data_IF_889824491069
#
_entry.id   IF_889824491069
#
_cell.length_a   1.000
_cell.length_b   1.000
_cell.length_c   1.000
_cell.angle_alpha   90.00
_cell.angle_beta   90.00
_cell.angle_gamma   90.00
#
_symmetry.space_group_name_H-M   'P 1'
#
loop_
_entity.id
_entity.type
_entity.pdbx_description
1 polymer ?
#
# COMPACT_ATOMS: atom_id res chain seq x y z
N UNK A 1 6.01 -6.50 7.23
CA UNK A 1 6.05 -5.28 8.62
C UNK A 1 7.70 -5.96 8.76
N UNK A 2 8.69 -6.94 8.87
CA UNK A 2 9.94 -7.39 9.48
C UNK A 2 10.40 -7.18 7.99
N UNK A 3 10.17 -7.28 7.02
CA UNK A 3 11.10 -6.80 5.85
C UNK A 3 11.04 -5.26 5.75
N UNK A 4 10.10 -4.39 6.62
CA UNK A 4 10.16 -3.00 5.98
C UNK A 4 10.95 -2.45 7.81
N UNK A 5 11.29 -3.46 8.67
CA UNK A 5 11.85 -3.14 10.14
C UNK A 5 13.38 -2.21 9.68
N UNK A 6 13.97 -2.98 9.14
CA UNK A 6 15.52 -2.33 8.61
C UNK A 6 15.09 -0.96 8.02
N UNK A 7 13.63 -0.70 7.37
CA UNK A 7 13.86 0.94 6.71
C UNK A 7 13.77 1.77 8.05
N UNK A 8 12.40 1.80 8.78
CA UNK A 8 11.66 1.99 10.04
C UNK A 8 13.12 2.70 10.78
N UNK A 9 13.89 1.61 11.13
CA UNK A 9 15.24 2.04 11.90
C UNK A 9 16.28 3.34 11.16
N UNK A 10 16.19 3.06 9.96
CA UNK A 10 16.99 3.76 9.17
C UNK A 10 16.25 5.38 8.93
N UNK A 11 14.95 5.37 9.09
CA UNK A 11 14.75 6.95 9.59
C UNK A 11 14.02 7.20 10.66
N UNK A 12 14.83 6.28 11.73
CA UNK A 12 14.86 6.71 12.96
C UNK A 12 13.64 6.35 13.76
N UNK A 13 12.90 5.56 13.36
CA UNK A 13 11.36 5.04 13.94
C UNK A 13 11.78 3.72 14.75
N UNK A 14 11.19 3.82 15.64
CA UNK A 14 10.98 2.46 16.45
C UNK A 14 9.92 1.63 16.10
N UNK A 15 9.48 0.36 15.97
CA UNK A 15 8.25 -0.35 15.78
C UNK A 15 8.59 -1.59 17.44
N UNK A 16 6.90 -1.57 17.62
CA UNK A 16 6.87 -2.58 18.42
C UNK A 16 5.06 -3.25 18.34
N UNK A 17 5.29 -4.06 18.40
CA UNK A 17 4.07 -5.00 18.38
C UNK A 17 3.56 -5.72 19.84
N UNK A 18 2.33 -5.38 20.31
CA UNK A 18 1.33 -5.98 21.46
C UNK A 18 0.59 -6.48 21.03
N UNK A 19 0.55 -7.68 21.92
CA UNK A 19 -0.67 -8.84 22.31
C UNK A 19 -1.42 -9.26 23.33
N UNK A 20 -2.36 -9.72 23.32
CA UNK A 20 -2.99 -10.74 24.74
C UNK A 20 -1.89 -11.77 24.91
N UNK A 21 -1.19 -12.39 24.66
CA UNK A 21 -0.40 -13.45 24.46
C UNK A 21 0.52 -13.25 25.60
N UNK A 22 0.91 -14.34 26.28
CA UNK A 22 1.97 -14.64 27.16
C UNK A 22 3.57 -14.20 26.58
N UNK A 23 4.58 -13.41 27.41
CA UNK A 23 5.71 -13.59 27.17
C UNK A 23 6.34 -15.04 26.61
N UNK A 24 6.20 -16.16 26.67
CA UNK A 24 6.35 -17.24 26.35
C UNK A 24 6.35 -17.73 25.40
N UNK A 25 4.78 -17.49 24.94
CA UNK A 25 4.29 -17.56 23.93
C UNK A 25 4.68 -16.82 22.22
N UNK A 26 4.78 -15.55 23.01
CA UNK A 26 5.70 -14.22 22.12
C UNK A 26 7.53 -14.84 21.86
N UNK A 27 7.88 -15.25 22.57
CA UNK A 27 9.26 -15.46 22.56
C UNK A 27 8.99 -16.64 21.09
N UNK A 28 8.74 -17.75 21.31
CA UNK A 28 8.25 -19.06 20.75
C UNK A 28 7.78 -18.09 19.05
N UNK A 29 7.02 -17.54 19.28
CA UNK A 29 6.58 -17.03 18.20
C UNK A 29 7.69 -16.27 17.23
N UNK A 30 8.28 -15.10 17.92
CA UNK A 30 9.54 -14.42 17.57
C UNK A 30 10.56 -15.00 17.01
N UNK A 31 11.42 -16.47 17.64
CA UNK A 31 11.99 -17.50 17.43
C UNK A 31 11.71 -17.98 15.52
N UNK A 32 10.05 -18.51 15.72
CA UNK A 32 9.85 -19.18 14.60
C UNK A 32 9.83 -18.40 13.29
N UNK A 33 9.41 -17.07 13.45
CA UNK A 33 8.78 -16.19 12.07
C UNK A 33 10.15 -15.24 12.20
N UNK A 34 11.50 -15.64 12.83
CA UNK A 34 12.51 -14.69 12.61
C UNK A 34 12.14 -12.89 12.90
N UNK A 35 11.39 -12.50 13.87
CA UNK A 35 11.01 -11.24 14.29
C UNK A 35 12.05 -10.41 15.20
N UNK A 36 12.34 -9.54 14.49
CA UNK A 36 13.58 -8.75 15.50
C UNK A 36 13.06 -7.67 15.88
N UNK A 37 12.06 -7.41 16.02
CA UNK A 37 11.20 -6.22 16.44
C UNK A 37 10.86 -6.72 18.05
N UNK A 38 10.67 -5.62 19.27
CA UNK A 38 9.92 -6.22 19.91
C UNK A 38 8.57 -6.54 19.88
N UNK A 39 8.20 -7.91 20.77
CA UNK A 39 6.70 -8.04 21.03
C UNK A 39 6.38 -7.64 22.24
N UNK A 40 5.52 -7.17 22.42
CA UNK A 40 4.64 -7.02 23.95
C UNK A 40 3.96 -7.80 24.49
N UNK A 41 4.02 -8.05 25.74
CA UNK A 41 2.92 -8.91 26.10
C UNK A 41 1.95 -8.11 26.84
N UNK A 42 0.70 -8.31 26.54
CA UNK A 42 -0.54 -7.63 27.25
C UNK A 42 -1.63 -8.52 28.26
N UNK A 43 -0.92 -9.41 28.83
CA UNK A 43 -1.54 -11.05 29.01
C UNK A 43 -2.73 -10.56 30.05
N UNK A 44 -4.06 -10.79 29.52
CA UNK A 44 -5.15 -10.43 30.11
C UNK A 44 -5.98 -9.13 29.66
N UNK A 45 -5.17 -8.82 28.47
CA UNK A 45 -5.40 -7.43 27.63
C UNK A 45 -6.31 -6.18 28.25
N UNK A 46 -5.27 -5.77 29.45
CA UNK A 46 -5.44 -4.30 30.09
C UNK A 46 -5.22 -3.06 29.55
N UNK A 47 -3.95 -3.27 28.57
CA UNK A 47 -4.21 -2.40 27.72
C UNK A 47 -4.68 -2.34 26.54
N UNK A 48 -5.40 -3.19 25.81
CA UNK A 48 -6.03 -3.65 25.00
C UNK A 48 -7.64 -3.04 25.16
N UNK A 49 -7.75 -3.46 26.66
CA UNK A 49 -9.35 -2.91 27.36
C UNK A 49 -9.25 -1.39 27.57
N UNK A 50 -7.89 -0.64 28.09
CA UNK A 50 -7.67 0.76 28.48
C UNK A 50 -7.99 1.28 27.02
N UNK A 51 -7.05 1.04 25.83
CA UNK A 51 -7.79 1.77 24.34
C UNK A 51 -8.91 1.65 24.00
N UNK A 52 -9.67 0.40 24.82
CA UNK A 52 -11.18 0.36 24.04
C UNK A 52 -11.01 -0.06 22.55
N UNK A 53 -10.17 -0.92 22.25
CA UNK A 53 -9.85 -2.14 21.02
C UNK A 53 -9.94 -3.19 21.33
N UNK A 54 -10.63 -3.65 22.51
CA UNK A 54 -11.11 -5.56 22.65
C UNK A 54 -11.93 -5.59 21.76
N UNK A 55 -11.74 -6.60 20.29
CA UNK A 55 -12.71 -7.60 20.33
C UNK A 55 -13.95 -8.24 20.91
N UNK A 56 -15.18 -7.18 20.90
CA UNK A 56 -16.01 -7.72 21.87
C UNK A 56 -17.10 -8.88 21.11
N UNK A 57 -16.49 -9.00 19.84
CA UNK A 57 -17.60 -10.08 19.31
C UNK A 57 -17.10 -11.68 19.70
N UNK A 58 -15.47 -11.23 20.32
CA UNK A 58 -15.18 -12.82 20.78
C UNK A 58 -15.75 -13.25 22.09
N UNK A 59 -16.44 -14.37 22.66
CA UNK A 59 -16.91 -14.58 23.55
C UNK A 59 -16.17 -15.19 24.87
N UNK A 60 -16.06 -14.97 26.03
CA UNK A 60 -15.66 -15.73 27.19
C UNK A 60 -15.98 -16.98 26.95
N UNK A 61 -14.28 -17.97 26.98
CA UNK A 61 -13.96 -18.84 27.37
C UNK A 61 -13.91 -19.36 25.95
N UNK A 62 -14.05 -18.90 24.63
CA UNK A 62 -13.08 -18.86 23.69
C UNK A 62 -11.59 -18.79 23.87
N UNK A 63 -10.63 -19.65 23.19
CA UNK A 63 -9.01 -19.82 23.14
C UNK A 63 -8.60 -18.01 22.83
N UNK A 64 -9.64 -17.31 21.98
CA UNK A 64 -9.24 -15.85 21.33
C UNK A 64 -9.44 -14.86 22.30
N UNK A 65 -10.30 -15.07 23.21
CA UNK A 65 -11.01 -14.39 23.97
C UNK A 65 -9.48 -13.37 25.03
N UNK A 66 -9.47 -12.16 24.46
CA UNK A 66 -8.72 -11.22 24.52
C UNK A 66 -7.70 -10.62 23.50
N UNK A 67 -8.31 -11.18 21.98
CA UNK A 67 -7.79 -10.57 21.20
C UNK A 67 -7.95 -9.04 20.89
N UNK A 68 -7.20 -7.72 20.19
CA UNK A 68 -7.91 -6.41 19.94
C UNK A 68 -8.37 -6.90 18.46
N UNK A 69 -9.23 -5.69 18.04
CA UNK A 69 -9.50 -4.96 17.02
C UNK A 69 -8.19 -4.65 15.99
N UNK A 70 -7.39 -5.33 14.98
CA UNK A 70 -6.26 -5.00 14.66
C UNK A 70 -6.41 -3.86 14.47
N UNK A 71 -5.13 -3.02 14.63
CA UNK A 71 -4.69 -1.51 14.39
C UNK A 71 -3.20 -0.87 14.51
N UNK A 72 -2.64 -0.13 14.24
CA UNK A 72 -1.07 0.73 14.43
C UNK A 72 -1.56 2.16 14.74
N UNK A 73 -0.88 2.43 15.89
CA UNK A 73 -0.70 3.68 16.58
C UNK A 73 1.17 3.94 15.89
N UNK A 74 0.61 5.36 15.55
CA UNK A 74 1.74 6.42 15.39
C UNK A 74 2.00 7.09 16.45
N UNK A 75 3.28 7.37 17.21
CA UNK A 75 3.67 8.01 18.46
C UNK A 75 4.23 8.54 18.32
N UNK A 76 4.63 9.73 18.71
CA UNK A 76 5.58 10.87 18.45
C UNK A 76 6.90 10.50 19.92
N UNK A 77 7.85 11.20 19.92
CA UNK A 77 9.02 10.98 20.62
C UNK A 77 8.62 11.13 22.20
N UNK A 78 7.55 11.64 22.28
CA UNK A 78 6.53 12.12 23.87
C UNK A 78 5.88 11.02 24.27
N UNK A 79 5.55 9.69 23.58
CA UNK A 79 4.56 8.67 23.50
C UNK A 79 3.14 9.44 22.98
N UNK A 80 3.14 10.86 22.55
CA UNK A 80 1.60 10.95 22.24
C UNK A 80 1.31 10.64 20.37
N UNK A 81 0.10 9.72 20.71
CA UNK A 81 -0.54 9.55 19.48
C UNK A 81 -1.05 10.36 18.44
N UNK A 82 -0.12 10.25 16.89
CA UNK A 82 -0.64 10.91 16.10
C UNK A 82 -1.07 10.51 14.82
N UNK A 83 -1.30 9.20 14.54
CA UNK A 83 -2.12 8.50 14.26
C UNK A 83 -2.45 7.30 14.61
N UNK A 84 -3.70 7.13 13.92
CA UNK A 84 -4.52 5.72 13.94
C UNK A 84 -5.36 5.22 12.73
N UNK A 85 -4.63 3.85 12.88
CA UNK A 85 -4.84 2.79 11.79
C UNK A 85 -5.32 2.00 11.98
N UNK A 86 -6.82 1.38 11.76
CA UNK A 86 -7.88 0.59 12.51
C UNK A 86 -9.19 0.27 11.72
N UNK A 87 -9.38 -0.72 11.21
CA UNK A 87 -10.33 -1.25 10.74
C UNK A 87 -11.23 -1.92 10.62
N UNK A 88 -12.76 -1.57 10.64
CA UNK A 88 -14.04 -1.91 11.16
C UNK A 88 -13.92 -3.66 10.96
N UNK A 89 -13.62 -4.39 10.14
CA UNK A 89 -13.65 -6.23 10.15
C UNK A 89 -11.93 -5.73 10.87
N UNK A 90 -11.80 -7.04 11.13
CA UNK A 90 -10.29 -7.38 11.44
C UNK A 90 -9.58 -8.22 10.84
N UNK A 91 -10.12 -8.58 9.69
CA UNK A 91 -9.54 -9.33 8.57
C UNK A 91 -9.10 -7.87 7.44
N UNK A 92 -9.41 -7.24 7.54
CA UNK A 92 -8.95 -6.09 6.49
C UNK A 92 -8.14 -5.46 7.62
N UNK A 93 -6.70 -4.59 7.06
CA UNK A 93 -5.85 -4.04 7.14
C UNK A 93 -4.85 -3.87 6.58
N UNK A 94 -4.37 -1.94 6.87
CA UNK A 94 -3.57 -1.62 5.98
C UNK A 94 -2.33 -2.10 6.00
N UNK A 95 -0.89 -2.56 5.28
CA UNK A 95 0.20 -3.01 5.42
C UNK A 95 0.99 -1.79 6.06
N UNK A 96 2.26 -2.44 6.64
CA UNK A 96 3.38 -1.34 6.81
C UNK A 96 3.79 -0.48 5.75
N UNK A 97 3.45 -1.17 4.43
CA UNK A 97 4.35 -0.52 3.72
C UNK A 97 3.23 0.91 3.14
N UNK A 98 2.18 0.95 3.05
CA UNK A 98 1.06 1.73 3.10
C UNK A 98 0.98 2.74 3.88
N UNK A 99 1.15 2.28 5.66
CA UNK A 99 1.39 3.55 6.40
C UNK A 99 2.59 4.22 6.11
N UNK A 100 3.69 3.41 5.64
CA UNK A 100 5.47 4.10 5.26
C UNK A 100 5.12 5.08 4.45
N UNK A 101 3.86 4.74 3.20
CA UNK A 101 4.06 5.80 2.21
C UNK A 101 3.27 7.21 2.60
N UNK A 102 2.14 6.52 3.25
CA UNK A 102 0.91 7.58 3.29
C UNK A 102 1.30 9.05 4.59
N UNK A 103 2.05 8.41 6.07
CA UNK A 103 2.23 9.22 6.72
C UNK A 103 3.73 9.47 6.85
N UNK A 104 4.77 8.99 6.18
CA UNK A 104 6.01 9.56 6.46
C UNK A 104 6.49 9.82 4.86
N UNK A 105 6.07 9.67 3.56
CA UNK A 105 6.30 9.48 2.28
C UNK A 105 7.78 8.60 1.90
N UNK A 106 7.78 7.40 2.46
CA UNK A 106 8.62 6.55 2.74
C UNK A 106 8.05 5.62 1.38
N UNK A 107 8.48 5.73 0.30
CA UNK A 107 8.53 4.74 -0.84
C UNK A 107 9.20 3.59 -0.94
N UNK A 108 8.38 2.77 -1.76
CA UNK A 108 9.49 1.29 -1.59
C UNK A 108 10.42 1.42 -2.66
N UNK A 109 11.53 0.60 -1.99
CA UNK A 109 12.87 0.25 -2.93
C UNK A 109 12.50 -0.70 -4.08
N UNK A 110 11.35 -1.57 -4.03
CA UNK A 110 11.49 -2.35 -5.66
C UNK A 110 10.23 -2.20 -6.06
N UNK A 111 10.84 -1.77 -7.37
CA UNK A 111 10.65 -1.90 -8.52
C UNK A 111 9.89 -3.17 -9.38
N UNK A 112 8.49 -3.24 -9.62
CA UNK A 112 8.01 -4.44 -9.96
C UNK A 112 8.49 -4.13 -11.85
N UNK A 113 7.91 -3.03 -12.33
CA UNK A 113 8.11 -3.02 -13.84
C UNK A 113 8.57 -1.68 -14.21
N UNK A 114 9.33 -1.20 -15.11
CA UNK A 114 9.90 -0.39 -15.87
C UNK A 114 9.73 -0.26 -17.26
N UNK A 115 9.13 0.99 -18.02
CA UNK A 115 8.57 0.69 -18.89
C UNK A 115 9.01 2.19 -20.06
N UNK A 116 9.93 1.75 -20.69
CA UNK A 116 10.30 2.97 -21.80
C UNK A 116 9.30 3.05 -22.78
N UNK A 117 8.18 4.27 -22.59
CA UNK A 117 7.01 4.62 -23.28
C UNK A 117 7.38 5.77 -24.28
N UNK A 118 6.12 5.91 -24.99
CA UNK A 118 6.59 7.28 -25.65
C UNK A 118 6.40 8.71 -25.48
N UNK A 119 7.77 8.79 -24.83
CA UNK A 119 8.03 10.35 -24.69
C UNK A 119 7.71 10.45 -23.16
N UNK A 120 7.95 9.44 -22.35
CA UNK A 120 8.17 9.24 -21.00
C UNK A 120 8.35 8.14 -20.50
N UNK A 121 9.13 8.49 -19.14
CA UNK A 121 10.18 6.48 -18.59
C UNK A 121 8.52 5.96 -17.78
N UNK A 122 8.10 4.98 -17.07
CA UNK A 122 7.54 4.29 -16.10
C UNK A 122 7.94 3.59 -15.27
N UNK A 123 7.83 3.52 -13.96
CA UNK A 123 8.15 2.75 -12.99
C UNK A 123 6.70 2.43 -12.34
N UNK A 124 6.73 0.98 -12.40
CA UNK A 124 5.46 0.71 -11.49
C UNK A 124 6.36 0.04 -9.98
N UNK A 125 5.52 0.62 -8.83
CA UNK A 125 6.21 -0.62 -7.47
C UNK A 125 4.78 -0.92 -6.90
N UNK A 126 5.11 -1.12 -5.87
CA UNK A 126 4.45 -2.06 -4.76
C UNK A 126 4.53 -1.38 -3.46
N UNK A 127 3.74 -1.19 -2.54
CA UNK A 127 4.43 -0.42 -1.26
C UNK A 127 5.45 -1.76 -0.54
N UNK A 128 4.17 -3.17 -0.73
CA UNK A 128 4.42 -4.58 -0.29
C UNK A 128 4.64 -5.72 -1.73
N UNK A 129 6.18 -6.05 -1.48
CA UNK A 129 5.97 -7.58 -2.32
C UNK A 129 5.01 -8.62 -1.80
N UNK A 130 4.82 -8.74 -0.86
CA UNK A 130 4.32 -10.08 0.06
C UNK A 130 3.05 -9.15 1.07
N UNK A 131 2.13 -9.90 0.52
CA UNK A 131 0.80 -9.16 1.10
C UNK A 131 -0.20 -10.75 1.35
N UNK A 132 -1.14 -10.47 2.07
CA UNK A 132 -2.04 -11.45 2.48
C UNK A 132 -3.46 -11.08 2.79
N UNK A 133 -4.38 -12.60 2.30
CA UNK A 133 -5.93 -12.05 2.07
C UNK A 133 -6.67 -11.29 2.93
N UNK A 134 -7.61 -9.76 2.35
CA UNK A 134 -7.76 -8.95 3.36
C UNK A 134 -7.04 -7.82 3.71
N UNK A 135 -5.38 -7.46 3.14
CA UNK A 135 -4.89 -6.47 3.34
C UNK A 135 -5.35 -5.71 2.13
N UNK A 136 -5.00 -4.31 2.49
CA UNK A 136 -4.41 -3.14 1.72
C UNK A 136 -3.36 -2.69 1.50
N UNK A 137 -2.82 -2.98 0.17
CA UNK A 137 -1.88 -2.26 -0.12
C UNK A 137 -1.91 -0.98 -1.59
N UNK A 138 -0.67 -0.26 -1.15
CA UNK A 138 -0.98 0.96 -2.31
C UNK A 138 0.06 0.46 -3.51
N UNK A 139 -0.64 0.63 -4.71
CA UNK A 139 0.20 0.83 -5.95
C UNK A 139 0.56 2.19 -6.43
N UNK A 140 2.11 2.07 -6.75
CA UNK A 140 2.92 3.73 -7.08
C UNK A 140 3.08 3.13 -9.00
N UNK A 141 3.05 4.32 -9.56
CA UNK A 141 3.22 4.72 -10.88
C UNK A 141 4.01 6.12 -10.86
N UNK A 142 5.43 5.69 -11.11
CA UNK A 142 6.34 6.85 -11.22
C UNK A 142 6.63 7.14 -12.63
N UNK A 143 6.16 8.46 -13.00
CA UNK A 143 6.83 8.84 -14.71
C UNK A 143 7.69 10.12 -14.54
N UNK A 144 8.84 9.83 -15.39
CA UNK A 144 9.54 10.64 -15.40
C UNK A 144 9.58 11.16 -17.22
N UNK A 145 8.74 12.42 -17.40
CA UNK A 145 8.68 13.28 -17.89
C UNK A 145 9.71 14.03 -18.39
N UNK A 146 10.02 13.91 -19.90
CA UNK A 146 11.67 14.83 -20.19
C UNK A 146 11.06 16.28 -20.37
N UNK A 147 12.50 16.82 -20.07
CA UNK A 147 12.31 18.36 -20.51
C UNK A 147 11.57 18.82 -21.64
N UNK A 148 10.47 19.62 -21.90
CA UNK A 148 9.60 20.35 -22.73
C UNK A 148 8.58 19.24 -23.65
N UNK A 149 8.67 18.12 -23.12
CA UNK A 149 6.98 16.94 -22.53
C UNK A 149 6.24 17.62 -21.74
N UNK A 150 5.01 17.56 -22.11
CA UNK A 150 3.51 17.65 -20.88
C UNK A 150 2.91 16.48 -21.24
N UNK A 151 1.82 15.82 -19.76
CA UNK A 151 0.92 15.38 -19.93
C UNK A 151 0.02 16.14 -19.50
N UNK A 152 -1.34 16.08 -19.99
CA UNK A 152 -2.55 16.60 -19.32
C UNK A 152 -2.82 16.01 -18.10
N UNK A 153 -3.35 16.94 -16.71
CA UNK A 153 -3.97 16.40 -15.59
C UNK A 153 -5.39 16.07 -15.80
N UNK A 154 -6.19 15.29 -14.32
CA UNK A 154 -7.53 15.22 -14.78
C UNK A 154 -8.11 16.28 -14.71
N UNK A 155 -9.70 16.50 -15.38
CA UNK A 155 -10.51 17.35 -15.15
C UNK A 155 -10.01 18.68 -16.45
N UNK A 156 -8.85 18.76 -17.24
CA UNK A 156 -8.83 19.34 -18.02
C UNK A 156 -10.32 19.26 -19.46
N UNK A 157 -9.99 19.90 -19.94
CA UNK A 157 -11.37 20.09 -21.29
C UNK A 157 -10.43 20.23 -22.71
N UNK A 158 -11.37 19.72 -23.86
CA UNK A 158 -10.93 19.24 -24.92
C UNK A 158 -9.31 18.86 -25.02
N UNK A 159 -8.93 18.00 -23.88
CA UNK A 159 -7.65 17.33 -24.57
C UNK A 159 -7.55 15.87 -23.43
N UNK A 160 -6.72 14.84 -23.51
CA UNK A 160 -6.51 13.69 -23.25
C UNK A 160 -5.96 13.79 -22.11
N UNK A 161 -6.49 13.69 -20.93
CA UNK A 161 -5.49 13.60 -19.52
C UNK A 161 -4.83 12.02 -19.57
N UNK A 162 -4.09 11.99 -18.43
CA UNK A 162 -3.40 10.99 -17.98
C UNK A 162 -4.68 10.05 -17.40
N UNK A 163 -4.80 9.27 -17.27
CA UNK A 163 -6.06 7.73 -16.90
C UNK A 163 -5.40 6.79 -16.77
N UNK A 164 -5.12 5.99 -15.08
CA UNK A 164 -4.57 4.56 -15.04
C UNK A 164 -5.67 4.19 -14.25
N UNK A 165 -5.90 2.60 -15.04
CA UNK A 165 -6.73 1.84 -14.52
C UNK A 165 -6.25 0.54 -14.26
N UNK A 166 -6.86 -0.56 -13.41
CA UNK A 166 -6.61 -1.54 -12.51
C UNK A 166 -7.77 -2.64 -13.16
N UNK A 167 -7.50 -3.76 -13.96
CA UNK A 167 -8.28 -4.74 -14.59
C UNK A 167 -8.79 -5.52 -12.72
N UNK A 168 -9.75 -4.95 -11.99
CA UNK A 168 -10.77 -4.88 -10.84
C UNK A 168 -11.30 -6.53 -10.97
N UNK A 169 -11.47 -6.74 -9.85
CA UNK A 169 -12.37 -8.25 -10.09
C UNK A 169 -12.65 -8.26 -8.22
N UNK A 170 -13.38 -9.31 -7.65
CA UNK A 170 -13.46 -9.66 -6.68
C UNK A 170 -12.43 -9.92 -5.65
N UNK A 171 -11.20 -10.24 -6.04
CA UNK A 171 -9.42 -10.47 -5.63
C UNK A 171 -8.96 -9.61 -5.10
N UNK A 172 -9.14 -8.31 -6.41
CA UNK A 172 -8.25 -6.85 -6.56
C UNK A 172 -9.61 -5.82 -6.59
N UNK A 173 -9.79 -4.95 -5.65
CA UNK A 173 -10.29 -4.27 -5.54
C UNK A 173 -9.87 -2.48 -5.42
N UNK A 174 -9.80 -2.43 -6.67
CA UNK A 174 -8.68 -0.72 -6.54
C UNK A 174 -9.45 0.57 -6.57
N UNK A 175 -9.14 0.77 -5.12
CA UNK A 175 -9.71 2.50 -5.01
C UNK A 175 -9.50 3.60 -6.17
N UNK A 176 -10.06 4.89 -5.95
CA UNK A 176 -9.73 5.85 -6.64
C UNK A 176 -7.88 6.35 -6.76
N UNK A 177 -7.69 6.71 -8.10
CA UNK A 177 -6.14 7.31 -8.27
C UNK A 177 -5.82 8.33 -7.53
N UNK A 178 -5.40 8.64 -6.68
CA UNK A 178 -4.33 9.55 -5.82
C UNK A 178 -3.10 10.64 -6.92
N UNK A 179 -3.88 11.50 -7.65
CA UNK A 179 -2.73 12.25 -8.25
C UNK A 179 -2.21 13.40 -7.44
N UNK A 180 -1.12 13.52 -7.89
CA UNK A 180 -0.45 14.74 -7.17
C UNK A 180 -1.04 16.25 -7.47
N UNK A 181 -0.61 17.29 -7.37
CA UNK A 181 -1.20 18.94 -7.70
C UNK A 181 -0.41 19.01 -8.78
N UNK A 182 -1.32 19.30 -9.73
CA UNK A 182 -0.78 19.45 -11.23
C UNK A 182 -0.66 20.85 -11.45
N UNK A 183 0.18 21.70 -12.15
CA UNK A 183 0.87 22.51 -12.81
C UNK A 183 -0.31 23.39 -13.67
N UNK A 184 -0.99 24.72 -13.75
CA UNK A 184 -1.06 25.52 -14.57
C UNK A 184 -0.18 25.72 -15.83
N UNK A 185 -0.22 25.66 -17.38
CA UNK A 185 0.64 25.87 -18.09
C UNK A 185 -0.16 26.70 -19.21
N UNK A 186 0.24 27.57 -19.67
CA UNK A 186 -0.49 28.58 -20.58
C UNK A 186 0.55 27.75 -21.98
N UNK A 187 -0.74 27.75 -22.96
CA UNK A 187 -0.33 27.08 -24.37
C UNK A 187 -0.32 28.51 -25.55
N UNK A 188 0.67 28.83 -25.69
CA UNK A 188 1.16 30.32 -26.16
C UNK A 188 0.48 30.03 -27.78
N UNK A 189 0.21 28.83 -28.25
CA UNK A 189 -0.06 29.02 -29.68
C UNK A 189 -1.68 29.44 -29.64
N UNK A 190 -2.80 29.04 -28.76
CA UNK A 190 -3.76 29.00 -28.62
C UNK A 190 -4.18 29.83 -27.33
N UNK A 191 -3.18 30.42 -26.38
CA UNK A 191 -3.88 31.39 -25.23
C UNK A 191 -4.65 30.72 -24.34
N UNK A 192 -4.66 29.78 -24.24
CA UNK A 192 -5.20 28.57 -23.39
C UNK A 192 -4.47 28.06 -21.87
N UNK A 193 -4.95 28.10 -20.95
CA UNK A 193 -4.24 27.73 -19.55
C UNK A 193 -5.05 26.37 -19.13
N UNK A 194 -4.49 25.44 -18.92
CA UNK A 194 -4.47 24.25 -18.83
C UNK A 194 -3.95 23.53 -17.74
N UNK A 195 -4.34 21.96 -16.81
CA UNK A 195 -3.47 21.55 -16.01
C UNK A 195 -2.97 20.50 -16.36
N UNK A 196 -1.08 20.94 -16.04
CA UNK A 196 -0.25 19.66 -16.82
C UNK A 196 0.58 19.30 -15.62
N UNK A 197 1.27 17.85 -16.04
CA UNK A 197 2.09 17.06 -15.19
C UNK A 197 3.21 17.48 -16.08
N UNK A 198 4.86 17.69 -15.51
CA UNK A 198 5.80 17.87 -15.94
C UNK A 198 7.25 17.62 -15.58
N UNK A 199 8.42 16.74 -15.79
CA UNK A 199 9.34 16.32 -14.65
C UNK A 199 8.60 14.83 -14.16
N UNK A 200 9.05 14.38 -12.98
CA UNK A 200 8.81 13.67 -12.64
C UNK A 200 6.86 13.66 -11.27
N UNK A 201 6.34 12.43 -11.88
CA UNK A 201 4.68 12.85 -11.04
C UNK A 201 4.58 11.30 -10.36
N UNK A 202 4.02 11.09 -9.69
CA UNK A 202 3.40 9.77 -8.63
C UNK A 202 2.29 9.94 -8.39
N UNK A 203 2.15 8.84 -9.18
CA UNK A 203 0.20 8.36 -9.06
C UNK A 203 0.19 6.91 -8.26
N UNK A 204 -0.71 7.23 -7.35
CA UNK A 204 -1.21 6.37 -6.09
C UNK A 204 -2.40 5.81 -6.21
N UNK A 205 -2.24 4.54 -6.16
CA UNK A 205 -3.90 3.62 -5.86
C UNK A 205 -3.36 2.73 -5.14
N UNK A 206 -4.52 2.65 -3.90
CA UNK A 206 -5.04 1.74 -2.89
C UNK A 206 -5.32 0.58 -3.72
N UNK A 207 -5.65 -0.46 -3.31
CA UNK A 207 -5.92 -1.68 -3.65
C UNK A 207 -6.04 -2.79 -2.52
N UNK A 208 -7.55 -2.96 -1.81
CA UNK A 208 -7.97 -4.33 -1.50
C UNK A 208 -7.93 -5.93 -1.86
N UNK A 209 -6.52 -6.55 -1.46
CA UNK A 209 -6.81 -7.89 -1.39
C UNK A 209 -7.84 -8.36 -0.41
N UNK A 210 -8.92 -9.69 -1.49
CA UNK A 210 -9.81 -9.97 -1.59
C UNK A 210 -9.39 -10.98 -0.39
N UNK A 211 -10.67 -11.99 -0.33
CA UNK A 211 -10.64 -12.84 0.66
C UNK A 211 -9.95 -14.41 0.16
N UNK A 212 -9.43 -15.19 0.84
CA UNK A 212 -8.93 -16.41 0.41
C UNK A 212 -9.28 -17.15 -0.69
N UNK A 213 -10.56 -16.86 -0.60
CA UNK A 213 -11.84 -17.99 -1.37
C UNK A 213 -11.35 -17.05 -3.03
N UNK A 214 -11.71 -15.66 -2.82
CA UNK A 214 -11.17 -14.74 -4.12
C UNK A 214 -10.07 -14.96 -4.92
N UNK A 215 -9.20 -15.05 -4.03
CA UNK A 215 -7.91 -15.57 -4.78
C UNK A 215 -8.00 -16.81 -4.40
N UNK A 216 -7.98 -17.91 -4.76
CA UNK A 216 -7.91 -19.16 -4.96
C UNK A 216 -7.88 -19.44 -6.12
N UNK A 217 -8.33 -19.07 -7.31
CA UNK A 217 -8.52 -19.48 -8.86
C UNK A 217 -7.31 -18.12 -9.26
N UNK A 218 -6.73 -16.92 -8.73
CA UNK A 218 -5.97 -16.31 -9.48
C UNK A 218 -4.60 -16.64 -9.10
N UNK A 219 -3.97 -17.34 -8.12
CA UNK A 219 -2.70 -18.04 -7.80
C UNK A 219 -2.09 -18.48 -8.57
N UNK A 220 -1.34 -18.21 -9.27
CA UNK A 220 0.16 -19.22 -9.52
C UNK A 220 0.11 -20.81 -8.82
N UNK A 221 1.33 -21.18 -9.30
CA UNK A 221 1.70 -22.79 -9.06
C UNK A 221 2.72 -22.07 -7.76
N UNK A 222 3.46 -20.68 -7.29
CA UNK A 222 4.06 -20.42 -6.15
C UNK A 222 3.28 -19.19 -5.49
N UNK A 223 1.75 -19.09 -5.61
CA UNK A 223 1.33 -18.42 -4.92
C UNK A 223 1.48 -16.98 -5.03
N UNK A 224 1.97 -16.31 -6.33
CA UNK A 224 1.93 -14.86 -6.56
C UNK A 224 0.45 -14.68 -7.33
N UNK A 225 -0.05 -13.16 -6.86
CA UNK A 225 -0.93 -12.63 -7.53
C UNK A 225 -0.57 -11.29 -8.38
N UNK A 226 -0.59 -11.73 -9.96
CA UNK A 226 -0.41 -11.08 -10.79
C UNK A 226 -2.01 -9.56 -11.31
N UNK A 227 -1.22 -8.63 -10.45
CA UNK A 227 -2.63 -7.23 -11.02
C UNK A 227 -1.80 -6.33 -12.06
N UNK A 228 -3.29 -7.00 -13.57
CA UNK A 228 -2.87 -5.98 -14.26
C UNK A 228 -3.56 -4.84 -14.73
N UNK A 229 -2.80 -3.54 -15.04
CA UNK A 229 -3.36 -2.29 -15.40
C UNK A 229 -2.95 -1.33 -16.55
N UNK A 230 -3.19 -0.54 -16.96
CA UNK A 230 -3.02 0.13 -17.79
C UNK A 230 -2.69 1.90 -17.81
N UNK A 231 -1.89 2.54 -17.95
CA UNK A 231 -1.71 3.68 -18.36
C UNK A 231 -2.03 4.40 -19.94
N UNK A 232 -3.39 5.15 -19.93
CA UNK A 232 -3.27 5.98 -21.45
C UNK A 232 -2.67 7.57 -20.98
N UNK A 233 -2.41 8.06 -21.52
CA UNK A 233 -1.85 9.42 -21.97
C UNK A 233 -1.66 9.98 -22.78
N UNK A 234 -1.99 11.26 -22.83
CA UNK A 234 -1.33 11.97 -24.75
C UNK A 234 0.06 13.04 -23.92
N UNK A 235 1.38 12.84 -24.46
CA UNK A 235 2.12 13.72 -24.52
C UNK A 235 2.36 15.07 -25.48
N UNK A 236 2.70 15.88 -25.23
CA UNK A 236 2.49 17.30 -26.07
C UNK A 236 4.00 17.83 -25.69
N UNK A 237 4.22 18.53 -26.69
CA UNK A 237 5.50 19.69 -26.61
C UNK A 237 4.83 20.68 -27.19
N UNK A 238 5.98 21.98 -27.05
CA UNK A 238 5.80 23.50 -27.75
C UNK A 238 4.31 23.33 -28.76
N UNK A 239 4.62 22.59 -29.21
CA UNK A 239 4.00 22.50 -30.63
C UNK A 239 3.04 21.83 -31.38
N UNK A 240 3.10 20.63 -30.74
CA UNK A 240 1.90 19.72 -31.44
C UNK A 240 1.60 18.73 -30.01
N UNK A 241 0.32 17.79 -30.14
CA UNK A 241 0.19 17.05 -29.45
C UNK A 241 0.14 15.21 -29.94
N UNK A 242 1.40 14.80 -29.31
CA UNK A 242 1.34 13.22 -30.24
C UNK A 242 0.49 12.43 -29.90
N UNK A 243 -0.05 11.14 -30.45
CA UNK A 243 -0.83 10.26 -31.05
C UNK A 243 -1.09 9.50 -29.13
N UNK A 244 -2.23 9.28 -28.99
CA UNK A 244 -2.09 8.81 -27.02
C UNK A 244 -1.42 7.67 -27.30
N UNK A 245 -0.78 7.30 -26.32
CA UNK A 245 -0.70 6.22 -25.97
C UNK A 245 -1.55 4.94 -24.68
N UNK A 246 -1.53 3.98 -24.80
CA UNK A 246 -1.51 3.03 -23.79
C UNK A 246 -0.75 2.12 -23.24
N UNK A 247 0.05 2.50 -22.11
CA UNK A 247 1.25 1.55 -21.64
C UNK A 247 0.43 0.14 -20.59
N UNK A 248 0.29 -1.06 -21.00
CA UNK A 248 -0.03 -2.26 -20.08
C UNK A 248 1.27 -2.24 -18.90
N UNK A 249 0.63 -2.10 -17.89
CA UNK A 249 1.63 -2.24 -16.37
C UNK A 249 1.07 -3.66 -15.50
N UNK A 250 2.24 -4.11 -14.77
CA UNK A 250 1.88 -5.66 -14.01
C UNK A 250 2.46 -5.38 -12.60
N UNK A 251 1.55 -5.57 -11.93
CA UNK A 251 2.32 -5.67 -10.29
C UNK A 251 2.54 -7.41 -10.18
N UNK A 252 3.25 -7.68 -9.20
CA UNK A 252 3.40 -8.81 -8.77
C UNK A 252 3.35 -9.11 -7.27
N UNK A 253 2.52 -9.51 -6.65
CA UNK A 253 2.54 -9.77 -5.18
C UNK A 253 2.27 -11.27 -4.74
N UNK A 254 3.67 -11.35 -3.71
CA UNK A 254 3.37 -12.90 -3.46
C UNK A 254 2.14 -12.71 -2.02
N UNK A 255 1.10 -13.76 -2.12
CA UNK A 255 0.05 -14.24 -1.17
C UNK A 255 1.12 -14.59 -0.08
N UNK A 256 0.59 -14.50 0.93
CA UNK A 256 1.32 -15.44 1.96
C UNK A 256 -0.17 -15.78 2.67
N UNK A 257 -0.14 -17.25 3.31
CA UNK A 257 -0.54 -17.74 4.25
C UNK A 257 -1.05 -17.31 5.53
N UNK A 258 -1.94 -17.11 6.27
CA UNK A 258 -1.69 -16.86 7.47
C UNK A 258 -1.19 -17.97 8.56
N UNK A 259 -0.28 -17.57 9.70
CA UNK A 259 0.19 -18.68 10.53
C UNK A 259 -1.25 -18.88 11.10
N UNK A 260 -0.94 -20.78 10.97
CA UNK A 260 -2.15 -21.22 11.92
C UNK A 260 -1.41 -22.01 13.22
N UNK A 261 0.51 -22.02 13.19
CA UNK A 261 0.89 -22.43 14.30
C UNK A 261 0.71 -22.36 15.82
N UNK A 262 0.17 -22.57 16.44
CA UNK A 262 -0.15 -22.60 17.73
C UNK A 262 1.35 -22.74 18.22
N UNK A 263 1.43 -21.90 19.49
CA UNK A 263 2.21 -22.09 20.18
C UNK A 263 2.10 -23.31 21.19
N UNK A 264 3.61 -24.63 21.74
CA UNK A 264 3.11 -25.47 22.64
C UNK A 264 3.80 -25.02 23.79
N UNK A 265 3.22 -24.98 24.37
CA UNK A 265 2.94 -24.59 26.14
C UNK A 265 3.53 -25.53 26.85
N UNK A 266 4.56 -25.74 27.13
CA UNK A 266 4.91 -26.74 27.75
C UNK A 266 4.63 -26.51 29.27
#
# INVERSE_FOLDING_TARGET
>A
MDDKYAKLRSAEMGLAAISYDSPAVLAQFAERTHIEFPLLSDAGSEIIRRFGILNETIQRGNPAYGVPYPGVYVLDSRGVVRAKFFEGDYRERDTAGMILLKQFGIAPDETHASVTAKHLQLSAAATDSRAQAGQHVSLLLDLEIPPGVHVYAPGVKGYIPINWEIAGNEAVKAGPVEYPESKMMTLDAIHETVPVYVGHVRLIRDVAIGTQKDLASLLDAQGNLSIAGSLRYQACDQTQCFIPEIVPLTWTLKIEQLDRVRAVTK
#
